data_IF_161044581368
#
_entry.id   IF_161044581368
#
_cell.length_a   1.000
_cell.length_b   1.000
_cell.length_c   1.000
_cell.angle_alpha   90.00
_cell.angle_beta   90.00
_cell.angle_gamma   90.00
#
_symmetry.space_group_name_H-M   'P 1'
#
loop_
_entity.id
_entity.type
_entity.pdbx_description
1 polymer ?
#
# COMPACT_ATOMS: atom_id res chain seq x y z
N UNK A 1 6.66 -34.53 77.60
CA UNK A 1 6.83 -32.76 76.96
C UNK A 1 7.34 -33.96 75.45
N UNK A 2 6.45 -33.77 74.32
CA UNK A 2 7.12 -33.92 72.88
C UNK A 2 7.35 -32.48 72.61
N UNK A 3 8.70 -32.51 71.89
CA UNK A 3 9.38 -32.02 70.28
C UNK A 3 9.41 -32.34 69.59
N UNK A 4 8.78 -31.43 68.58
CA UNK A 4 8.35 -32.02 67.08
C UNK A 4 9.83 -32.16 66.31
N UNK A 5 10.29 -33.22 65.55
CA UNK A 5 11.21 -33.00 64.99
C UNK A 5 10.83 -32.04 63.61
N UNK A 6 11.38 -30.71 63.26
CA UNK A 6 11.52 -30.60 61.52
C UNK A 6 12.04 -31.52 60.96
N UNK A 7 11.23 -31.75 59.99
CA UNK A 7 11.94 -32.93 58.84
C UNK A 7 12.49 -31.80 57.84
N UNK A 8 13.69 -32.06 57.25
CA UNK A 8 14.74 -31.27 56.28
C UNK A 8 13.73 -31.21 54.91
N UNK A 9 12.70 -32.38 54.35
CA UNK A 9 12.12 -32.36 53.28
C UNK A 9 11.22 -30.42 53.27
N UNK A 10 10.93 -30.03 53.80
CA UNK A 10 10.05 -28.73 53.58
C UNK A 10 10.76 -27.37 53.18
N UNK A 11 12.10 -27.25 53.94
CA UNK A 11 12.96 -26.16 53.54
C UNK A 11 13.15 -26.50 52.09
N UNK A 12 13.33 -27.48 51.48
CA UNK A 12 13.83 -27.31 49.82
C UNK A 12 13.44 -27.53 49.30
N UNK A 13 11.46 -27.85 49.52
CA UNK A 13 10.15 -27.81 48.93
C UNK A 13 10.20 -26.20 48.43
N UNK A 14 9.85 -25.25 49.86
CA UNK A 14 9.72 -23.79 49.87
C UNK A 14 10.92 -23.10 48.79
N UNK A 15 11.93 -23.52 48.91
CA UNK A 15 13.17 -22.73 48.37
C UNK A 15 12.82 -22.97 46.91
N UNK A 16 12.40 -24.13 46.30
CA UNK A 16 12.21 -24.54 45.02
C UNK A 16 11.11 -23.76 44.56
N UNK A 17 10.32 -23.70 45.55
CA UNK A 17 8.72 -22.99 45.07
C UNK A 17 9.15 -21.21 45.18
N UNK A 18 9.55 -20.56 45.67
CA UNK A 18 10.01 -19.48 45.39
C UNK A 18 11.15 -19.30 44.47
N UNK A 19 12.04 -20.04 43.77
CA UNK A 19 12.44 -19.94 42.77
C UNK A 19 12.30 -20.02 41.63
N UNK A 20 11.16 -20.64 41.53
CA UNK A 20 9.98 -20.54 40.21
C UNK A 20 8.82 -19.88 40.39
N UNK A 21 8.64 -19.00 41.35
CA UNK A 21 7.66 -17.75 41.20
C UNK A 21 8.57 -16.63 41.11
N UNK A 22 10.02 -16.37 41.41
CA UNK A 22 10.69 -15.19 41.41
C UNK A 22 11.07 -15.70 38.92
N UNK A 23 11.42 -16.95 38.17
CA UNK A 23 11.38 -16.74 37.49
C UNK A 23 10.23 -16.75 36.49
N UNK A 24 8.56 -17.39 37.10
CA UNK A 24 7.67 -16.97 36.42
C UNK A 24 7.31 -15.24 36.56
N UNK A 25 7.57 -14.30 37.60
CA UNK A 25 7.47 -13.35 37.22
C UNK A 25 8.31 -12.52 36.80
N UNK A 26 9.64 -12.93 36.58
CA UNK A 26 10.45 -12.58 35.81
C UNK A 26 10.15 -13.09 34.41
N UNK A 27 9.62 -13.85 33.87
CA UNK A 27 9.28 -13.83 32.09
C UNK A 27 7.94 -13.29 32.14
N UNK A 28 7.08 -12.75 32.84
CA UNK A 28 6.00 -12.15 33.08
C UNK A 28 6.16 -10.61 32.89
N UNK A 29 7.04 -10.19 33.55
CA UNK A 29 7.95 -8.81 33.50
C UNK A 29 8.89 -8.76 31.88
N UNK A 30 9.25 -9.49 31.44
CA UNK A 30 9.43 -9.80 30.27
C UNK A 30 8.65 -9.36 29.01
N UNK A 31 7.58 -10.58 29.17
CA UNK A 31 6.68 -10.45 27.95
C UNK A 31 5.96 -8.86 28.14
N UNK A 32 5.53 -8.39 29.51
CA UNK A 32 5.09 -6.94 29.37
C UNK A 32 6.13 -5.62 28.63
N UNK A 33 7.09 -6.07 29.49
CA UNK A 33 8.25 -4.91 28.41
C UNK A 33 8.40 -5.49 27.35
N UNK A 34 7.68 -6.48 26.82
CA UNK A 34 7.90 -6.66 25.00
C UNK A 34 6.12 -6.06 24.59
N UNK A 35 5.31 -5.96 25.63
CA UNK A 35 3.89 -5.38 25.19
C UNK A 35 3.90 -3.68 25.15
N UNK A 36 5.04 -3.29 25.60
CA UNK A 36 4.91 -1.82 25.92
C UNK A 36 5.81 -1.06 24.83
N UNK A 37 5.50 -1.66 23.69
CA UNK A 37 6.49 -0.65 22.13
C UNK A 37 5.99 -0.50 20.95
N UNK A 38 4.37 -1.14 20.75
CA UNK A 38 3.68 -0.39 19.79
C UNK A 38 3.30 0.65 20.33
N UNK A 39 4.54 2.14 19.71
CA UNK A 39 4.34 3.37 19.68
C UNK A 39 4.03 3.09 17.95
N UNK A 40 2.22 3.37 17.82
CA UNK A 40 1.92 3.51 16.47
C UNK A 40 2.69 4.39 15.80
N UNK A 41 3.26 4.34 14.95
CA UNK A 41 4.31 4.75 14.39
C UNK A 41 3.26 4.92 12.91
N UNK A 42 2.25 6.29 12.96
CA UNK A 42 1.60 6.33 12.20
C UNK A 42 2.40 6.85 10.90
N UNK A 43 2.15 5.99 9.94
CA UNK A 43 3.34 5.52 8.57
C UNK A 43 3.41 7.39 7.88
N UNK A 44 5.06 7.56 8.02
CA UNK A 44 4.89 9.07 7.30
C UNK A 44 5.00 9.14 5.85
N UNK A 45 5.13 7.99 5.55
CA UNK A 45 4.82 8.46 3.94
C UNK A 45 3.44 7.56 3.35
N UNK A 46 2.46 8.30 2.97
CA UNK A 46 1.39 7.94 2.00
C UNK A 46 1.20 7.14 1.57
N UNK A 47 0.94 6.02 1.46
CA UNK A 47 0.44 5.00 1.02
C UNK A 47 1.46 3.77 1.44
N UNK A 48 1.93 3.61 2.84
CA UNK A 48 2.61 2.91 3.23
C UNK A 48 2.00 2.34 4.47
N UNK A 49 2.34 0.84 4.63
CA UNK A 49 2.23 -0.42 5.62
C UNK A 49 3.40 -1.12 6.29
N UNK A 50 3.93 -1.08 7.66
CA UNK A 50 4.97 -1.66 7.57
C UNK A 50 6.17 -1.92 6.92
N UNK A 51 6.21 -0.61 6.44
CA UNK A 51 7.47 -0.72 5.26
C UNK A 51 7.30 -0.92 3.79
N UNK A 52 6.40 -2.01 3.58
CA UNK A 52 6.00 -1.98 2.27
C UNK A 52 5.18 -0.97 1.82
N UNK A 53 5.45 -0.58 1.04
CA UNK A 53 4.45 0.28 -0.17
C UNK A 53 3.09 0.08 0.05
N UNK A 54 2.14 0.74 0.46
CA UNK A 54 0.50 0.49 -0.34
C UNK A 54 0.50 1.22 -1.52
N UNK A 55 1.56 0.87 -2.60
CA UNK A 55 1.23 1.04 -3.88
C UNK A 55 -0.12 0.67 -4.19
N UNK A 56 -0.98 1.16 -4.47
CA UNK A 56 -2.52 0.19 -5.06
C UNK A 56 -1.81 -0.69 -5.99
N UNK A 57 -1.04 -0.11 -7.26
CA UNK A 57 -0.28 -0.77 -8.28
C UNK A 57 0.20 -2.43 -7.93
N UNK A 58 1.09 -2.49 -6.77
CA UNK A 58 1.73 -3.25 -6.07
C UNK A 58 0.86 -4.55 -5.51
N UNK A 59 0.06 -3.90 -4.91
CA UNK A 59 -1.17 -4.60 -4.25
C UNK A 59 -1.79 -5.64 -5.22
N UNK A 60 -2.08 -4.84 -6.95
CA UNK A 60 -3.31 -5.20 -7.54
C UNK A 60 -2.00 -6.49 -8.34
N UNK A 61 -0.85 -6.56 -8.72
CA UNK A 61 0.16 -6.93 -9.14
C UNK A 61 0.57 -8.24 -8.46
N UNK A 62 0.37 -8.46 -6.96
CA UNK A 62 0.23 -9.49 -6.15
C UNK A 62 -0.69 -10.10 -6.09
N UNK A 63 -2.33 -9.59 -6.36
CA UNK A 63 -3.35 -10.37 -6.47
C UNK A 63 -3.80 -11.02 -7.88
N UNK A 64 -2.75 -10.31 -9.16
CA UNK A 64 -2.76 -10.96 -10.44
C UNK A 64 -1.63 -12.22 -10.23
N UNK A 65 -0.55 -11.74 -9.77
CA UNK A 65 0.30 -13.49 -9.59
C UNK A 65 -0.52 -14.03 -9.11
N UNK A 66 -1.02 -14.00 -8.00
CA UNK A 66 -1.44 -15.15 -7.33
C UNK A 66 -2.81 -16.17 -7.95
N UNK A 67 -3.42 -15.16 -9.03
CA UNK A 67 -4.13 -15.85 -9.75
C UNK A 67 -3.41 -16.78 -10.97
N UNK A 68 -1.85 -16.36 -10.62
CA UNK A 68 -1.39 -17.63 -12.34
C UNK A 68 -1.07 -16.34 -13.38
N UNK A 69 -1.01 -14.98 -13.32
CA UNK A 69 -0.68 -14.05 -14.65
C UNK A 69 0.81 -14.08 -13.91
N UNK A 70 1.71 -13.99 -15.14
CA UNK A 70 3.20 -13.17 -15.39
C UNK A 70 2.66 -11.75 -15.52
N UNK A 71 3.45 -11.22 -13.87
CA UNK A 71 3.55 -9.58 -14.34
C UNK A 71 4.68 -8.56 -14.13
N UNK A 72 5.01 -7.75 -15.24
CA UNK A 72 6.05 -7.43 -15.19
C UNK A 72 5.63 -5.91 -15.39
N UNK A 73 6.54 -4.84 -14.50
CA UNK A 73 6.37 -3.58 -15.10
C UNK A 73 7.27 -3.19 -15.87
N UNK A 74 6.59 -2.04 -16.77
CA UNK A 74 7.55 -1.61 -17.80
C UNK A 74 7.37 0.02 -18.02
N UNK A 75 8.90 0.84 -18.27
CA UNK A 75 8.28 2.31 -17.69
C UNK A 75 8.53 2.63 -19.86
N UNK A 76 8.40 2.17 -20.38
CA UNK A 76 8.79 2.67 -22.04
C UNK A 76 7.27 1.51 -22.91
N UNK A 77 7.75 2.23 -24.06
CA UNK A 77 6.58 1.66 -24.73
C UNK A 77 7.10 1.30 -25.87
N UNK A 78 7.71 -0.46 -25.66
CA UNK A 78 8.79 -0.89 -26.65
C UNK A 78 8.63 -1.91 -27.19
N UNK A 79 8.79 -2.27 -28.73
CA UNK A 79 8.44 -3.47 -29.16
C UNK A 79 8.30 -4.68 -28.61
N UNK A 80 9.49 -4.76 -27.70
CA UNK A 80 9.37 -6.09 -26.89
C UNK A 80 8.39 -6.27 -25.66
N UNK A 81 7.98 -5.20 -24.98
CA UNK A 81 6.74 -4.89 -24.61
C UNK A 81 5.21 -5.48 -25.51
N UNK A 82 5.53 -5.01 -26.72
CA UNK A 82 3.99 -5.37 -27.32
C UNK A 82 4.62 -6.78 -27.82
N UNK A 83 6.17 -7.17 -27.60
CA UNK A 83 5.71 -8.86 -27.50
C UNK A 83 5.25 -10.08 -26.67
N UNK A 84 5.36 -9.30 -25.84
CA UNK A 84 4.90 -10.22 -24.49
C UNK A 84 4.19 -9.79 -23.66
N UNK A 85 3.47 -8.54 -23.63
CA UNK A 85 2.28 -8.43 -22.34
C UNK A 85 1.13 -8.62 -23.73
N UNK A 86 0.48 -9.43 -23.07
CA UNK A 86 -1.35 -10.09 -22.83
C UNK A 86 -2.39 -8.89 -23.08
N UNK A 87 -2.27 -8.26 -21.92
CA UNK A 87 -2.79 -6.72 -20.79
C UNK A 87 -1.94 -5.84 -20.92
N UNK A 88 -2.25 -4.71 -21.05
CA UNK A 88 -1.74 -3.46 -19.82
C UNK A 88 -2.57 -2.82 -19.55
N UNK A 89 -1.87 -2.44 -17.96
CA UNK A 89 -2.52 -2.07 -17.17
C UNK A 89 -1.60 -0.36 -17.08
N UNK A 90 -2.34 0.24 -17.41
CA UNK A 90 -1.61 1.79 -17.94
C UNK A 90 -2.06 2.60 -16.62
N UNK A 91 -0.92 3.07 -15.50
CA UNK A 91 -1.92 3.96 -14.40
C UNK A 91 -0.94 5.21 -15.24
N UNK A 92 -1.92 6.45 -15.01
CA UNK A 92 -1.86 7.57 -15.35
C UNK A 92 -0.92 8.64 -14.60
N UNK A 93 0.51 9.04 -15.35
CA UNK A 93 0.74 10.48 -13.98
C UNK A 93 0.64 11.31 -14.17
N UNK A 94 -0.36 12.08 -15.07
CA UNK A 94 -0.95 13.33 -15.77
C UNK A 94 -2.48 12.50 -15.72
N UNK A 95 -3.53 13.70 -15.36
CA UNK A 95 -4.53 13.40 -15.84
C UNK A 95 -4.76 13.70 -17.13
N UNK A 96 -5.80 13.34 -18.01
CA UNK A 96 -6.49 13.33 -19.34
C UNK A 96 -5.81 12.35 -19.80
N UNK A 97 -6.24 12.41 -21.54
CA UNK A 97 -5.90 11.58 -22.68
C UNK A 97 -3.82 11.51 -22.53
N UNK A 98 -3.24 10.52 -22.93
CA UNK A 98 -1.78 11.07 -23.39
C UNK A 98 -1.87 11.42 -24.23
N UNK A 99 -0.24 11.45 -24.88
CA UNK A 99 -0.01 12.06 -26.28
C UNK A 99 -0.25 11.19 -27.15
N UNK A 100 -0.05 11.86 -28.55
CA UNK A 100 -0.75 11.08 -29.70
C UNK A 100 0.14 10.01 -30.53
N UNK A 101 1.57 9.86 -29.47
CA UNK A 101 2.21 9.18 -30.22
C UNK A 101 2.17 7.73 -29.16
N UNK A 102 1.92 8.10 -28.21
CA UNK A 102 2.02 7.18 -27.28
C UNK A 102 0.13 6.60 -27.04
N UNK A 103 -0.83 7.16 -28.08
CA UNK A 103 -2.09 6.74 -28.73
C UNK A 103 -1.74 5.83 -29.79
N UNK A 104 -0.68 6.20 -30.63
CA UNK A 104 -0.64 5.71 -31.89
C UNK A 104 0.07 3.65 -31.45
N UNK A 105 0.91 4.11 -30.28
CA UNK A 105 1.51 2.78 -30.33
C UNK A 105 0.17 2.01 -29.68
N UNK A 106 -0.32 2.04 -28.41
CA UNK A 106 -1.40 1.58 -28.12
C UNK A 106 -2.47 0.89 -28.95
N UNK A 107 -2.68 2.03 -30.12
CA UNK A 107 -3.52 1.28 -31.18
C UNK A 107 -3.72 0.20 -32.13
N UNK A 108 -2.23 0.37 -33.06
CA UNK A 108 -1.19 -0.20 -33.34
C UNK A 108 -0.78 -1.54 -32.80
N UNK A 109 -0.50 -1.50 -31.19
CA UNK A 109 -0.28 -2.62 -30.31
C UNK A 109 -2.15 -3.63 -30.50
N UNK A 110 -2.80 -2.82 -30.22
CA UNK A 110 -4.41 -3.42 -29.75
C UNK A 110 -5.17 -4.23 -30.85
N UNK A 111 -4.48 -3.51 -32.44
CA UNK A 111 -5.07 -3.93 -33.58
C UNK A 111 -4.44 -5.50 -33.77
N UNK A 112 -2.76 -5.81 -33.87
CA UNK A 112 -2.38 -6.25 -34.05
C UNK A 112 -2.41 -7.98 -33.42
N UNK A 113 -3.66 -7.81 -32.49
CA UNK A 113 -4.12 -9.54 -32.11
C UNK A 113 -5.20 -9.40 -31.13
N UNK A 114 -6.40 -9.93 -32.11
CA UNK A 114 -7.73 -9.94 -30.77
C UNK A 114 -7.98 -9.94 -29.58
N UNK A 115 -6.82 -10.86 -28.70
CA UNK A 115 -6.78 -10.88 -27.70
C UNK A 115 -6.26 -10.07 -26.32
N UNK A 116 -5.77 -8.78 -27.49
CA UNK A 116 -4.85 -7.71 -26.99
C UNK A 116 -5.77 -6.63 -25.85
N UNK A 117 -5.50 -6.48 -24.61
CA UNK A 117 -6.22 -5.25 -24.21
C UNK A 117 -5.25 -4.08 -23.15
N UNK A 118 -5.85 -3.07 -23.19
CA UNK A 118 -4.88 -2.26 -22.35
C UNK A 118 -6.31 -1.56 -21.49
N UNK A 119 -6.11 -1.54 -20.27
CA UNK A 119 -6.67 -0.79 -19.09
C UNK A 119 -6.44 0.73 -18.76
N UNK A 120 -7.05 1.47 -19.18
CA UNK A 120 -6.45 2.63 -18.89
C UNK A 120 -6.78 3.80 -17.22
N UNK A 121 -5.83 3.75 -16.81
CA UNK A 121 -6.82 4.41 -15.18
C UNK A 121 -5.81 5.67 -15.36
N UNK A 122 -7.48 6.70 -15.37
CA UNK A 122 -6.76 8.18 -15.28
C UNK A 122 -6.20 8.69 -14.15
N UNK A 123 -5.41 9.32 -13.55
CA UNK A 123 -4.84 9.93 -12.12
C UNK A 123 -6.33 11.07 -12.12
N UNK A 124 -6.93 11.15 -11.66
CA UNK A 124 -8.11 12.18 -11.34
C UNK A 124 -8.31 12.47 -10.05
N UNK A 125 -7.50 12.27 -9.40
CA UNK A 125 -7.78 12.49 -7.68
C UNK A 125 -6.63 12.45 -6.83
N UNK A 126 -6.55 13.23 -6.45
CA UNK A 126 -4.74 13.16 -5.18
C UNK A 126 -5.20 13.16 -3.70
N UNK A 127 -5.50 11.87 -2.89
CA UNK A 127 -6.17 11.87 -1.38
C UNK A 127 -4.92 12.49 -0.62
N UNK A 128 -3.35 13.11 -0.67
CA UNK A 128 -2.70 13.47 0.13
C UNK A 128 -2.83 14.33 1.02
N UNK A 129 -3.83 15.89 0.25
CA UNK A 129 -4.24 16.76 1.42
C UNK A 129 -4.85 16.10 2.46
N UNK A 130 -5.98 15.11 2.15
CA UNK A 130 -7.48 14.64 3.04
C UNK A 130 -6.41 13.79 4.10
N UNK A 131 -5.29 13.03 3.68
CA UNK A 131 -4.44 11.79 4.38
C UNK A 131 -3.69 12.92 5.22
N UNK A 132 -2.98 13.68 5.14
CA UNK A 132 -3.06 15.01 6.34
C UNK A 132 -3.16 15.30 6.79
N UNK A 133 -4.42 16.13 6.09
CA UNK A 133 -5.23 16.50 7.30
C UNK A 133 -5.86 15.63 8.29
N UNK A 134 -6.03 14.61 8.08
CA UNK A 134 -6.36 13.36 9.07
C UNK A 134 -4.99 13.16 10.20
N UNK A 135 -3.46 13.23 9.31
CA UNK A 135 -2.49 12.79 10.36
C UNK A 135 -2.87 14.22 11.74
N UNK A 136 -2.55 15.52 10.72
CA UNK A 136 -2.68 16.32 11.66
C UNK A 136 -4.09 16.54 12.70
N UNK A 137 -4.96 15.99 12.46
CA UNK A 137 -5.75 16.18 13.94
C UNK A 137 -5.72 14.72 14.59
N UNK A 138 -5.01 14.05 14.21
CA UNK A 138 -4.73 13.53 15.50
C UNK A 138 -3.16 13.34 16.09
N UNK A 139 -2.24 14.77 15.79
CA UNK A 139 -1.33 15.34 16.37
C UNK A 139 -1.86 15.89 16.92
N UNK A 140 -3.15 16.93 16.78
CA UNK A 140 -3.48 18.17 17.78
C UNK A 140 -3.58 18.09 19.36
N UNK A 141 -3.21 16.86 19.82
CA UNK A 141 -2.57 16.75 21.17
C UNK A 141 -1.49 16.28 20.88
N UNK A 142 -0.30 16.14 20.24
CA UNK A 142 1.17 14.70 20.57
C UNK A 142 2.04 16.58 21.01
N UNK A 143 3.01 16.12 21.73
CA UNK A 143 4.05 16.65 22.15
C UNK A 143 5.43 16.90 20.77
N UNK A 144 5.12 15.71 20.28
CA UNK A 144 5.85 15.78 18.95
C UNK A 144 5.75 16.86 17.70
N UNK A 145 6.06 18.11 17.81
CA UNK A 145 6.35 19.22 16.98
C UNK A 145 7.00 19.41 15.80
N UNK A 146 7.59 18.45 15.39
CA UNK A 146 9.00 18.37 14.44
C UNK A 146 7.73 17.53 13.25
N UNK A 147 6.81 16.14 13.72
CA UNK A 147 6.30 15.23 13.10
C UNK A 147 4.76 16.44 12.27
N UNK A 148 4.31 17.11 13.43
CA UNK A 148 3.34 18.18 13.84
C UNK A 148 4.05 19.17 11.99
N UNK A 149 5.23 19.66 12.22
CA UNK A 149 5.48 20.28 11.24
C UNK A 149 5.39 19.65 9.85
N UNK A 150 6.40 18.83 9.85
CA UNK A 150 6.25 17.97 8.54
C UNK A 150 5.31 17.31 8.17
N UNK A 151 4.19 17.04 8.75
CA UNK A 151 2.47 17.02 8.57
C UNK A 151 2.20 17.94 7.54
N UNK A 152 2.16 19.27 7.81
CA UNK A 152 1.44 20.85 7.45
C UNK A 152 2.74 20.93 6.05
N UNK A 153 3.93 20.45 6.02
CA UNK A 153 4.73 20.74 4.84
C UNK A 153 4.30 19.93 4.00
N UNK A 154 3.80 18.48 3.87
CA UNK A 154 3.14 17.57 3.68
C UNK A 154 1.89 18.23 2.69
N UNK A 155 1.48 18.39 3.67
CA UNK A 155 -0.54 18.74 3.39
C UNK A 155 -0.17 20.24 2.58
N UNK A 156 0.75 20.89 2.81
CA UNK A 156 0.83 22.14 1.85
C UNK A 156 1.51 21.96 0.51
N UNK A 157 2.43 20.70 0.04
CA UNK A 157 2.58 20.56 -0.79
C UNK A 157 1.61 19.81 -1.90
N UNK A 158 1.00 18.83 -0.78
CA UNK A 158 -0.19 18.25 -1.40
C UNK A 158 -1.52 19.41 -2.22
N UNK A 159 -1.81 20.29 -1.28
CA UNK A 159 -2.63 21.27 -1.62
C UNK A 159 -2.38 22.07 -3.53
N UNK A 160 -1.32 22.05 -3.49
CA UNK A 160 -0.64 22.49 -5.10
C UNK A 160 -0.48 21.17 -5.79
N UNK A 161 -1.08 20.40 -5.65
CA UNK A 161 -0.68 19.03 -6.83
C UNK A 161 -1.26 19.63 -8.25
N UNK A 162 -2.32 20.01 -8.40
CA UNK A 162 -2.79 20.08 -9.59
C UNK A 162 -1.56 21.32 -10.12
N UNK A 163 -1.21 22.42 -9.95
CA UNK A 163 -0.34 23.58 -9.69
C UNK A 163 0.66 22.71 -10.42
N UNK A 164 1.71 21.78 -9.78
CA UNK A 164 2.97 20.91 -10.21
C UNK A 164 2.72 20.01 -11.21
N UNK A 165 1.44 19.78 -11.88
CA UNK A 165 1.30 18.75 -12.56
C UNK A 165 1.96 19.30 -14.13
N UNK A 166 2.93 18.40 -15.12
CA UNK A 166 3.35 19.41 -16.29
C UNK A 166 1.86 19.95 -17.34
N UNK A 167 2.37 20.70 -17.71
CA UNK A 167 1.42 21.20 -18.54
C UNK A 167 0.49 20.11 -19.68
N UNK A 168 -0.17 20.71 -20.38
CA UNK A 168 -1.22 19.40 -21.15
C UNK A 168 0.04 18.91 -22.05
N UNK A 169 0.16 17.49 -22.13
CA UNK A 169 0.53 17.32 -23.33
C UNK A 169 0.47 18.37 -25.00
N UNK A 170 1.52 18.48 -25.33
CA UNK A 170 1.63 19.63 -26.43
C UNK A 170 0.86 18.69 -27.56
N UNK A 171 0.31 17.80 -27.95
CA UNK A 171 -0.39 17.37 -28.66
C UNK A 171 -1.13 15.93 -28.11
N UNK A 172 -1.94 16.53 -27.15
CA UNK A 172 -2.80 15.34 -27.20
C UNK A 172 -3.76 13.92 -28.25
N UNK A 173 -3.56 13.24 -28.08
CA UNK A 173 -4.57 12.24 -29.44
C UNK A 173 -6.44 13.15 -29.13
N UNK A 174 -6.87 12.74 -30.57
CA UNK A 174 -8.00 13.30 -30.59
C UNK A 174 -8.73 12.36 -29.54
N UNK A 175 -9.53 12.77 -28.86
CA UNK A 175 -10.48 11.81 -27.61
C UNK A 175 -11.74 11.13 -27.96
N UNK A 176 -11.75 11.03 -29.64
CA UNK A 176 -12.84 10.36 -30.36
C UNK A 176 -12.02 8.71 -30.62
N UNK A 177 -10.65 9.11 -30.77
CA UNK A 177 -9.15 8.36 -31.50
C UNK A 177 -9.59 7.47 -30.50
N UNK A 178 -9.51 7.48 -29.24
CA UNK A 178 -9.31 7.05 -27.75
C UNK A 178 -10.35 5.90 -27.10
N UNK A 179 -11.18 6.86 -26.93
CA UNK A 179 -12.11 6.75 -26.02
C UNK A 179 -13.61 6.66 -27.28
N UNK A 180 -13.59 5.36 -27.41
CA UNK A 180 -15.57 4.86 -28.25
C UNK A 180 -16.50 4.63 -27.33
N UNK A 181 -17.16 4.96 -26.26
CA UNK A 181 -18.27 4.34 -25.36
C UNK A 181 -18.90 3.55 -26.35
N UNK A 182 -18.06 2.03 -26.04
CA UNK A 182 -18.84 1.38 -26.97
C UNK A 182 -20.05 0.60 -26.20
N UNK A 183 -20.95 -0.04 -26.41
CA UNK A 183 -22.02 -0.92 -25.35
C UNK A 183 -21.41 -1.54 -24.15
N UNK A 184 -21.83 -1.20 -23.27
CA UNK A 184 -20.94 -1.99 -21.72
C UNK A 184 -20.97 -3.18 -22.23
N UNK A 185 -19.59 -3.88 -22.21
CA UNK A 185 -19.54 -5.26 -21.92
C UNK A 185 -20.19 -6.24 -20.57
N UNK A 186 -21.01 -6.94 -20.67
CA UNK A 186 -22.06 -7.96 -20.23
C UNK A 186 -20.57 -7.69 -18.90
N UNK A 187 -21.26 -7.32 -17.84
CA UNK A 187 -20.63 -7.98 -16.65
C UNK A 187 -20.08 -8.82 -16.92
N UNK A 188 -18.85 -9.84 -16.10
CA UNK A 188 -18.28 -11.22 -15.88
C UNK A 188 -19.63 -12.21 -15.10
N UNK A 189 -20.15 -13.27 -15.48
CA UNK A 189 -21.57 -13.25 -14.70
C UNK A 189 -21.38 -14.32 -13.40
N UNK A 190 -19.70 -14.15 -13.06
CA UNK A 190 -18.94 -14.78 -11.67
C UNK A 190 -18.05 -13.29 -11.22
N UNK A 191 -18.44 -12.20 -10.34
CA UNK A 191 -17.58 -12.11 -9.31
C UNK A 191 -17.40 -13.28 -8.17
N UNK A 192 -16.31 -14.20 -8.71
CA UNK A 192 -15.73 -14.67 -7.36
C UNK A 192 -15.06 -13.81 -6.34
N UNK A 193 -15.94 -14.33 -5.57
CA UNK A 193 -15.46 -13.79 -4.17
C UNK A 193 -14.02 -14.11 -3.61
N UNK A 194 -13.83 -12.34 -3.73
CA UNK A 194 -12.55 -12.21 -3.24
C UNK A 194 -12.10 -13.41 -1.92
N UNK A 195 -11.91 -14.31 -1.61
CA UNK A 195 -11.93 -15.41 -0.44
C UNK A 195 -10.85 -14.56 0.80
#
# INVERSE_FOLDING_TARGET
MNSPSRSPRTLVGMAALALAAVLVLALVVVALARGSGNAHALESDYGGSMGSSVNGTGALAALLRTQGHNVRTAWRLTAELAGWADVIVRFAFVPGPPDRQEARWYDDRLKSRPERALVYVVRDYDAQEEYWKLVLDQLSGSPDEERRKQAESNRNRARSWVARLPDKEEKPADPESWFAVGRAADPPRRCKSLG
#
